data_IF_422125187308
#
_entry.id   IF_422125187308
#
_cell.length_a   1.000
_cell.length_b   1.000
_cell.length_c   1.000
_cell.angle_alpha   90.00
_cell.angle_beta   90.00
_cell.angle_gamma   90.00
#
_symmetry.space_group_name_H-M   'P 1'
#
loop_
_entity.id
_entity.type
_entity.pdbx_description
1 polymer ?
#
# COMPACT_ATOMS: atom_id res chain seq x y z
N UNK A 1 -30.54 -3.46 -7.21
CA UNK A 1 -29.29 -2.71 -6.42
C UNK A 1 -28.04 -4.20 -5.62
N UNK A 2 -28.91 -5.30 -4.89
CA UNK A 2 -28.50 -6.36 -4.72
C UNK A 2 -27.54 -7.24 -5.96
N UNK A 3 -28.08 -7.40 -6.60
CA UNK A 3 -27.39 -7.50 -8.15
C UNK A 3 -26.15 -7.20 -8.74
N UNK A 4 -25.91 -5.91 -8.56
CA UNK A 4 -24.56 -5.13 -8.70
C UNK A 4 -23.56 -5.24 -7.07
N UNK A 5 -23.78 -5.95 -5.92
CA UNK A 5 -23.24 -5.51 -4.93
C UNK A 5 -23.75 -4.68 -3.54
N UNK A 6 -24.91 -3.70 -4.44
CA UNK A 6 -25.01 -2.72 -3.24
C UNK A 6 -25.66 -3.15 -1.93
N UNK A 7 -25.39 -3.55 -0.76
CA UNK A 7 -26.38 -3.89 0.45
C UNK A 7 -26.55 -2.29 0.94
N UNK A 8 -27.94 -2.14 1.12
CA UNK A 8 -28.41 -1.24 1.76
C UNK A 8 -27.98 -1.46 3.36
N UNK A 9 -27.40 -0.18 4.61
CA UNK A 9 -27.16 -0.06 5.30
C UNK A 9 -28.33 -0.57 6.38
N UNK A 10 -29.15 -0.16 5.88
CA UNK A 10 -30.73 -1.18 6.99
C UNK A 10 -31.02 -2.35 6.25
N UNK A 11 -30.44 -3.32 5.50
CA UNK A 11 -31.07 -4.25 4.68
C UNK A 11 -31.70 -5.55 5.92
N UNK A 12 -31.00 -5.51 6.76
CA UNK A 12 -31.11 -6.85 7.78
C UNK A 12 -32.27 -6.36 8.89
N UNK A 13 -32.40 -4.90 8.95
CA UNK A 13 -34.22 -4.28 9.26
C UNK A 13 -34.68 -4.42 8.27
N UNK A 14 -34.72 -4.20 7.08
CA UNK A 14 -35.90 -4.59 6.10
C UNK A 14 -35.98 -6.51 6.11
N UNK A 15 -35.19 -7.27 6.37
CA UNK A 15 -34.90 -8.24 6.15
C UNK A 15 -36.05 -9.20 7.07
N UNK A 16 -35.84 -8.40 8.80
CA UNK A 16 -36.88 -8.76 9.70
C UNK A 16 -37.92 -8.35 9.64
N UNK A 17 -38.08 -6.70 8.75
CA UNK A 17 -39.60 -6.53 8.83
C UNK A 17 -40.57 -7.43 7.90
N UNK A 18 -40.10 -7.81 6.35
CA UNK A 18 -40.46 -9.03 5.45
C UNK A 18 -40.62 -10.31 5.49
N UNK A 19 -39.83 -10.54 7.28
CA UNK A 19 -40.02 -11.89 7.28
C UNK A 19 -38.92 -12.80 6.85
N UNK A 20 -38.02 -12.52 6.21
CA UNK A 20 -37.24 -13.16 5.43
C UNK A 20 -36.22 -14.02 6.65
N UNK A 21 -35.90 -13.36 7.71
CA UNK A 21 -35.29 -14.21 8.77
C UNK A 21 -36.37 -15.01 9.98
N UNK A 22 -35.48 -15.99 10.21
CA UNK A 22 -35.91 -16.75 11.16
C UNK A 22 -35.74 -16.19 12.50
N UNK A 23 -37.02 -15.63 12.85
CA UNK A 23 -37.12 -15.08 14.61
C UNK A 23 -37.06 -16.98 15.69
N UNK A 24 -36.47 -17.04 16.29
CA UNK A 24 -36.61 -18.40 17.34
C UNK A 24 -36.01 -17.27 18.64
N UNK A 25 -36.51 -17.73 19.98
CA UNK A 25 -35.87 -17.26 20.98
C UNK A 25 -34.86 -18.26 21.37
N UNK A 26 -34.69 -19.28 21.07
CA UNK A 26 -33.28 -20.30 21.19
C UNK A 26 -32.39 -20.03 19.74
N UNK A 27 -32.56 -19.00 18.78
CA UNK A 27 -31.28 -18.27 18.24
C UNK A 27 -30.61 -17.33 18.53
N UNK A 28 -29.51 -17.08 19.06
CA UNK A 28 -28.31 -16.05 19.67
C UNK A 28 -27.66 -15.24 18.32
N UNK A 29 -27.10 -16.41 17.20
CA UNK A 29 -26.21 -15.63 16.58
C UNK A 29 -26.94 -14.36 15.56
N UNK A 30 -26.24 -13.49 16.20
CA UNK A 30 -26.38 -12.27 15.54
C UNK A 30 -26.17 -12.26 13.25
N UNK A 31 -26.53 -11.49 12.63
CA UNK A 31 -26.71 -11.50 11.38
C UNK A 31 -25.39 -10.57 11.29
N UNK A 32 -24.82 -11.08 10.11
CA UNK A 32 -23.27 -10.18 10.25
C UNK A 32 -23.32 -9.73 8.41
N UNK A 33 -22.74 -8.24 8.49
CA UNK A 33 -22.80 -8.22 6.71
C UNK A 33 -21.61 -7.72 6.50
N UNK A 34 -21.22 -7.68 5.38
CA UNK A 34 -19.43 -8.06 5.24
C UNK A 34 -19.41 -7.13 3.52
N UNK A 35 -19.15 -5.90 3.78
CA UNK A 35 -18.82 -4.95 2.39
C UNK A 35 -17.32 -4.74 2.08
N UNK A 36 -16.94 -4.89 0.59
CA UNK A 36 -15.30 -4.34 0.51
C UNK A 36 -15.45 -3.72 -0.55
N UNK A 37 -15.04 -2.78 -0.43
CA UNK A 37 -14.81 -1.37 -1.47
C UNK A 37 -12.91 -1.41 -1.53
N UNK A 38 -12.78 -1.95 -3.24
CA UNK A 38 -11.68 -1.95 -3.35
C UNK A 38 -11.62 -0.63 -4.84
N UNK A 39 -10.99 0.43 -5.03
CA UNK A 39 -10.76 1.41 -5.88
C UNK A 39 -9.34 1.31 -6.19
N UNK A 40 -9.03 1.07 -7.23
CA UNK A 40 -7.68 1.06 -8.39
C UNK A 40 -7.49 2.08 -9.27
N UNK A 41 -6.66 3.23 -9.19
CA UNK A 41 -6.42 4.10 -10.49
C UNK A 41 -4.95 4.10 -11.12
N UNK A 42 -4.91 3.81 -12.50
CA UNK A 42 -3.58 3.87 -13.02
C UNK A 42 -3.48 4.63 -14.02
N UNK A 43 -2.79 5.50 -14.39
CA UNK A 43 -2.53 6.12 -15.15
C UNK A 43 -0.88 5.97 -16.03
N UNK A 44 -0.61 6.13 -17.21
CA UNK A 44 0.88 6.35 -17.82
C UNK A 44 1.00 7.68 -18.83
N UNK A 45 2.15 8.11 -18.35
CA UNK A 45 1.88 8.81 -19.15
C UNK A 45 3.70 9.11 -19.81
N UNK A 46 3.55 9.68 -21.15
CA UNK A 46 5.15 9.82 -21.56
C UNK A 46 5.36 11.49 -22.44
N UNK A 47 5.69 12.38 -20.92
CA UNK A 47 5.74 13.83 -21.92
C UNK A 47 6.89 13.80 -22.56
N UNK A 48 7.93 12.78 -22.68
CA UNK A 48 8.83 13.61 -23.82
C UNK A 48 9.22 11.59 -24.00
N UNK A 49 9.87 11.28 -24.92
CA UNK A 49 10.52 10.76 -25.94
C UNK A 49 11.12 9.95 -24.43
N UNK A 50 11.22 8.31 -24.66
CA UNK A 50 11.49 7.27 -23.48
C UNK A 50 11.71 8.04 -22.15
N UNK A 51 10.99 9.24 -21.66
CA UNK A 51 10.24 9.14 -19.96
C UNK A 51 8.87 8.61 -19.81
N UNK A 52 8.76 7.37 -19.17
CA UNK A 52 7.59 7.12 -18.64
C UNK A 52 7.52 7.14 -17.57
N UNK A 53 6.14 7.56 -17.11
CA UNK A 53 5.56 7.91 -15.97
C UNK A 53 4.57 7.11 -15.74
N UNK A 54 4.62 5.68 -14.68
CA UNK A 54 3.76 5.50 -14.28
C UNK A 54 2.98 6.06 -12.69
N UNK A 55 1.71 6.34 -12.98
CA UNK A 55 1.11 6.35 -11.52
C UNK A 55 -0.19 5.89 -11.30
N UNK A 56 0.18 5.26 -9.84
CA UNK A 56 -0.85 4.35 -9.02
C UNK A 56 -1.50 4.65 -7.76
N UNK A 57 -2.77 4.37 -7.94
CA UNK A 57 -3.69 5.18 -6.67
C UNK A 57 -4.38 4.11 -6.23
N UNK A 58 -4.22 3.76 -4.91
CA UNK A 58 -5.63 2.48 -4.39
C UNK A 58 -6.15 3.15 -2.90
N UNK A 59 -7.28 2.23 -3.21
CA UNK A 59 -7.43 2.49 -2.12
C UNK A 59 -8.65 1.09 -1.52
N UNK A 60 -8.47 0.60 -0.24
CA UNK A 60 -8.70 -1.00 0.34
C UNK A 60 -9.78 -0.22 1.52
N UNK A 61 -11.20 -0.95 1.40
CA UNK A 61 -12.14 -0.31 2.44
C UNK A 61 -12.76 -1.71 2.73
N UNK A 62 -12.76 -2.47 4.57
CA UNK A 62 -13.33 -3.61 4.34
C UNK A 62 -13.78 -3.43 6.15
N UNK A 63 -15.79 -3.25 5.54
CA UNK A 63 -16.30 -3.10 6.83
C UNK A 63 -17.26 -4.88 7.06
N UNK A 64 -17.37 -4.96 8.00
CA UNK A 64 -18.17 -6.06 8.78
C UNK A 64 -18.80 -4.87 10.01
N UNK A 65 -20.29 -5.95 10.05
CA UNK A 65 -21.48 -5.29 11.11
C UNK A 65 -21.97 -6.45 11.24
N UNK A 66 -22.06 -6.45 12.39
CA UNK A 66 -22.73 -7.73 13.46
C UNK A 66 -23.90 -6.98 14.27
N UNK A 67 -25.17 -7.45 13.53
CA UNK A 67 -26.71 -6.80 14.20
C UNK A 67 -26.71 -7.79 14.93
N UNK A 68 -27.72 -7.71 16.16
CA UNK A 68 -28.49 -8.83 16.55
C UNK A 68 -30.12 -8.30 16.67
N UNK A 69 -30.18 -8.67 15.70
CA UNK A 69 -31.88 -8.86 15.26
C UNK A 69 -33.13 -8.83 16.20
N UNK A 70 -32.87 -10.39 16.63
CA UNK A 70 -33.82 -10.64 17.73
C UNK A 70 -34.22 -9.79 19.18
N UNK A 71 -32.90 -9.43 19.46
CA UNK A 71 -33.14 -8.50 20.93
C UNK A 71 -32.98 -7.14 20.73
N UNK A 72 -34.23 -6.60 21.56
CA UNK A 72 -33.64 -4.88 21.09
C UNK A 72 -33.01 -4.55 22.25
N UNK A 73 -32.22 -3.61 21.80
CA UNK A 73 -31.07 -2.80 22.79
C UNK A 73 -29.69 -2.89 22.30
N UNK A 74 -29.54 -3.99 21.93
CA UNK A 74 -28.26 -4.66 21.65
C UNK A 74 -27.33 -3.72 20.22
N UNK A 75 -26.47 -2.73 20.85
CA UNK A 75 -25.91 -2.15 19.69
C UNK A 75 -25.40 -2.95 18.80
N UNK A 76 -25.31 -2.89 17.44
CA UNK A 76 -24.72 -3.20 16.18
C UNK A 76 -23.19 -3.01 16.33
N UNK A 77 -22.53 -3.44 16.36
CA UNK A 77 -20.89 -4.02 16.34
C UNK A 77 -20.13 -3.67 14.73
N UNK A 78 -19.49 -3.26 14.93
CA UNK A 78 -19.05 -2.76 13.45
C UNK A 78 -17.36 -3.03 13.74
N UNK A 79 -16.67 -3.52 13.03
CA UNK A 79 -15.14 -3.92 12.34
C UNK A 79 -14.77 -3.66 10.98
N UNK A 80 -13.16 -3.35 10.72
CA UNK A 80 -13.06 -3.20 9.60
C UNK A 80 -11.29 -2.34 9.42
N UNK A 81 -11.15 -2.94 7.90
CA UNK A 81 -10.13 -2.30 7.83
C UNK A 81 -9.78 -1.25 6.85
N UNK A 82 -8.73 -0.46 6.92
CA UNK A 82 -8.40 0.28 5.60
C UNK A 82 -6.75 0.58 5.26
N UNK A 83 -6.79 0.81 3.87
CA UNK A 83 -5.74 0.89 3.16
C UNK A 83 -5.77 2.21 2.21
N UNK A 84 -4.75 2.87 2.20
CA UNK A 84 -5.19 3.90 1.02
C UNK A 84 -3.34 4.51 0.88
N UNK A 85 -3.18 4.75 -0.45
CA UNK A 85 -2.36 5.59 -1.17
C UNK A 85 -2.08 7.13 -0.95
N UNK A 86 -0.93 7.22 -0.25
CA UNK A 86 -1.03 8.74 0.29
C UNK A 86 0.87 9.01 -0.56
N UNK A 87 0.95 10.40 -0.02
CA UNK A 87 2.44 10.66 -0.19
C UNK A 87 2.71 11.61 1.17
N UNK A 88 4.07 10.67 1.77
CA UNK A 88 4.78 11.14 3.02
C UNK A 88 6.24 12.00 3.20
N UNK A 89 6.32 11.88 2.03
CA UNK A 89 7.87 12.34 1.34
C UNK A 89 8.64 13.51 2.25
N UNK A 90 7.32 14.17 3.04
CA UNK A 90 7.77 15.66 3.25
C UNK A 90 8.45 15.35 4.27
N UNK A 91 8.68 14.28 5.36
CA UNK A 91 9.17 13.75 6.49
C UNK A 91 10.43 12.76 6.45
N UNK A 92 10.17 12.41 4.71
CA UNK A 92 11.14 10.96 4.53
C UNK A 92 12.50 11.16 4.93
N UNK A 93 13.28 12.35 4.42
CA UNK A 93 14.26 12.31 4.93
C UNK A 93 14.67 13.37 6.04
N UNK A 94 13.78 13.52 7.47
CA UNK A 94 14.50 13.84 8.19
C UNK A 94 15.67 12.80 9.04
N UNK A 95 16.67 13.78 9.52
CA UNK A 95 17.01 13.20 10.41
C UNK A 95 16.74 12.54 11.71
N UNK A 96 17.04 11.42 11.88
CA UNK A 96 16.63 10.49 13.37
C UNK A 96 17.15 11.10 14.09
N UNK A 97 17.06 11.26 15.31
CA UNK A 97 17.28 11.58 16.82
C UNK A 97 18.74 10.99 16.99
N UNK A 98 19.78 11.52 17.29
CA UNK A 98 20.92 11.08 17.82
C UNK A 98 21.17 11.24 19.05
N UNK A 99 22.00 10.68 20.00
CA UNK A 99 22.83 11.02 21.68
C UNK A 99 23.35 12.61 21.31
N UNK A 100 23.50 12.95 20.38
CA UNK A 100 24.34 14.39 20.14
C UNK A 100 23.59 15.40 19.85
N UNK A 101 22.41 15.01 19.39
CA UNK A 101 20.84 15.97 19.52
C UNK A 101 19.65 15.94 20.49
N UNK A 102 20.32 15.30 21.90
CA UNK A 102 19.41 14.68 22.61
C UNK A 102 17.70 13.66 21.62
N UNK A 103 18.22 13.24 20.84
CA UNK A 103 16.82 12.33 19.92
C UNK A 103 15.85 12.84 19.65
N UNK A 104 15.98 14.32 19.42
CA UNK A 104 15.67 15.14 18.88
C UNK A 104 14.80 14.80 17.53
N UNK A 105 13.66 15.07 17.22
CA UNK A 105 12.94 14.72 15.79
C UNK A 105 11.78 15.70 15.66
N UNK A 106 12.09 16.76 14.21
CA UNK A 106 11.02 18.13 14.19
C UNK A 106 9.68 17.36 14.08
N UNK A 107 9.44 16.20 13.38
CA UNK A 107 8.28 15.60 13.04
C UNK A 107 7.08 15.27 14.02
N UNK A 108 8.16 15.08 15.24
CA UNK A 108 7.47 14.43 16.39
C UNK A 108 7.40 15.41 17.15
N UNK A 109 7.97 16.58 17.50
CA UNK A 109 7.82 17.15 17.97
C UNK A 109 6.21 18.03 17.74
N UNK A 110 6.13 18.39 16.00
CA UNK A 110 5.36 19.10 15.63
C UNK A 110 4.32 18.52 15.75
N UNK A 111 3.94 16.91 15.49
CA UNK A 111 2.81 15.83 16.13
C UNK A 111 2.58 16.26 17.56
N UNK A 112 3.07 16.36 18.46
CA UNK A 112 2.81 16.98 19.96
C UNK A 112 2.30 17.84 19.99
N UNK A 113 3.06 19.25 19.54
CA UNK A 113 2.12 20.42 19.75
C UNK A 113 1.03 20.60 19.11
N UNK A 114 0.79 19.73 18.22
CA UNK A 114 -0.90 19.86 16.90
C UNK A 114 -1.49 18.73 18.04
N UNK A 115 -1.37 17.96 18.77
CA UNK A 115 -2.46 17.29 19.67
C UNK A 115 -3.17 18.36 20.36
N UNK A 116 -2.74 18.99 21.11
CA UNK A 116 -4.13 20.20 21.39
C UNK A 116 -4.46 21.10 21.08
N UNK A 117 -4.22 21.48 19.53
CA UNK A 117 -5.03 21.97 18.63
C UNK A 117 -6.26 21.12 17.69
N UNK A 118 -6.09 19.87 17.83
CA UNK A 118 -6.72 19.26 17.19
C UNK A 118 -7.64 18.47 18.28
N UNK A 119 -7.31 18.33 19.89
CA UNK A 119 -8.56 18.20 20.82
C UNK A 119 -9.19 19.10 20.85
N UNK A 120 -8.88 20.67 20.86
CA UNK A 120 -9.71 21.72 20.99
C UNK A 120 -10.45 21.73 20.08
N UNK A 121 -10.43 21.34 18.58
CA UNK A 121 -10.81 21.35 17.61
C UNK A 121 -11.99 19.68 17.73
N UNK A 122 -11.76 19.07 18.73
CA UNK A 122 -12.85 17.87 18.37
C UNK A 122 -13.47 18.30 19.66
N UNK A 123 -13.04 19.02 20.69
CA UNK A 123 -13.80 19.87 21.63
C UNK A 123 -14.77 20.74 21.43
N UNK A 124 -14.66 21.62 20.25
CA UNK A 124 -15.62 22.67 19.93
C UNK A 124 -16.63 22.04 19.10
N UNK A 125 -16.62 20.76 18.38
CA UNK A 125 -17.81 19.90 17.82
C UNK A 125 -18.53 19.83 19.04
N UNK A 126 -18.28 19.11 20.38
CA UNK A 126 -19.30 19.20 21.19
C UNK A 126 -19.78 19.85 21.84
N UNK A 127 -19.65 21.47 21.84
CA UNK A 127 -20.20 22.33 22.69
C UNK A 127 -21.89 22.47 22.05
N UNK A 128 -22.85 22.76 23.03
CA UNK A 128 -24.54 22.76 23.05
C UNK A 128 -24.31 20.95 22.95
N UNK A 129 -23.74 19.89 23.22
CA UNK A 129 -23.90 18.97 23.02
C UNK A 129 -24.79 18.65 24.31
N UNK A 130 -25.53 17.12 24.30
CA UNK A 130 -26.43 16.75 25.67
C UNK A 130 -25.74 15.49 25.43
N UNK A 131 -25.33 14.88 26.46
CA UNK A 131 -25.39 13.85 27.03
C UNK A 131 -26.38 12.37 26.90
N UNK A 132 -26.31 11.33 26.50
CA UNK A 132 -27.70 9.98 26.28
C UNK A 132 -28.22 10.23 27.32
N UNK A 133 -29.41 10.43 27.60
CA UNK A 133 -30.21 9.91 28.53
C UNK A 133 -29.99 8.56 29.44
N UNK A 134 -29.69 8.03 28.76
CA UNK A 134 -28.86 6.28 29.25
C UNK A 134 -27.88 6.78 30.10
N UNK A 135 -26.66 7.90 29.44
CA UNK A 135 -25.79 8.36 30.43
C UNK A 135 -25.83 9.30 31.23
N UNK A 136 -27.16 9.34 31.53
CA UNK A 136 -27.31 10.48 32.70
C UNK A 136 -28.20 11.94 32.83
N UNK A 137 -28.05 11.90 31.05
CA UNK A 137 -28.57 13.33 30.21
C UNK A 137 -27.95 14.46 30.69
N UNK A 138 -28.47 15.54 30.23
CA UNK A 138 -27.96 17.06 30.59
C UNK A 138 -26.83 17.57 29.76
N UNK A 139 -26.02 18.73 29.85
CA UNK A 139 -25.64 19.36 28.71
C UNK A 139 -23.79 18.81 29.05
N UNK A 140 -23.11 19.00 27.83
CA UNK A 140 -21.84 18.49 28.07
C UNK A 140 -21.26 19.79 28.70
N UNK A 141 -20.37 19.34 29.56
CA UNK A 141 -19.69 19.87 30.62
C UNK A 141 -17.96 19.50 30.38
N UNK A 142 -17.05 20.19 29.51
CA UNK A 142 -15.68 19.61 29.63
C UNK A 142 -14.79 19.53 30.96
N UNK A 143 -15.74 20.40 31.94
CA UNK A 143 -14.82 20.24 33.51
C UNK A 143 -15.14 18.85 34.22
N UNK A 144 -16.47 18.08 33.66
CA UNK A 144 -16.55 16.70 34.15
C UNK A 144 -16.18 15.69 32.92
N UNK A 145 -16.15 15.66 31.88
CA UNK A 145 -15.87 15.12 30.98
C UNK A 145 -14.81 15.63 29.55
N UNK A 146 -13.83 15.88 29.41
CA UNK A 146 -13.30 16.78 28.62
C UNK A 146 -12.70 15.72 27.28
N UNK A 147 -12.66 16.14 26.06
CA UNK A 147 -11.91 14.95 25.09
C UNK A 147 -10.85 14.44 25.14
N UNK A 148 -10.78 13.55 25.48
CA UNK A 148 -9.07 12.84 25.66
C UNK A 148 -8.32 13.22 24.66
N UNK A 149 -7.05 14.03 25.15
CA UNK A 149 -6.17 14.20 24.12
C UNK A 149 -5.40 13.01 23.70
N UNK A 150 -5.48 12.01 23.89
CA UNK A 150 -4.99 10.49 22.94
C UNK A 150 -5.99 9.70 22.81
N UNK A 151 -6.91 10.25 22.37
CA UNK A 151 -8.46 9.22 21.66
C UNK A 151 -7.95 9.71 20.16
N UNK A 152 -8.28 8.36 19.56
CA UNK A 152 -8.32 8.42 18.05
C UNK A 152 -8.82 9.27 17.57
N UNK A 153 -9.75 10.59 17.43
CA UNK A 153 -10.26 11.18 16.70
C UNK A 153 -9.49 12.74 17.11
N UNK A 154 -8.54 12.45 17.82
CA UNK A 154 -7.26 13.24 17.97
C UNK A 154 -5.68 13.19 17.59
N UNK A 155 -5.72 12.11 17.78
CA UNK A 155 -3.89 11.34 17.39
C UNK A 155 -3.80 11.00 16.33
N UNK A 156 -5.35 10.14 15.41
CA UNK A 156 -5.23 10.01 14.00
C UNK A 156 -4.56 10.89 12.66
N UNK A 157 -6.19 12.41 13.11
CA UNK A 157 -5.97 13.41 12.30
C UNK A 157 -4.93 14.56 12.42
N UNK A 158 -4.17 14.44 13.57
CA UNK A 158 -2.74 15.08 14.17
C UNK A 158 -0.98 14.22 13.30
N UNK A 159 -1.65 12.84 13.50
CA UNK A 159 -0.31 11.86 12.95
C UNK A 159 -0.91 12.44 11.37
N UNK A 160 -1.66 12.25 10.49
CA UNK A 160 -1.47 12.93 9.22
C UNK A 160 -1.20 13.61 8.72
N UNK A 161 -1.79 15.05 9.35
CA UNK A 161 -1.63 16.34 9.18
C UNK A 161 -0.12 16.53 9.69
N UNK A 162 0.61 15.39 10.32
CA UNK A 162 2.04 15.67 10.82
C UNK A 162 3.11 15.26 9.57
N UNK A 163 2.57 13.65 9.29
CA UNK A 163 3.47 12.67 8.77
C UNK A 163 3.09 12.60 6.70
N UNK A 164 1.80 13.10 6.26
CA UNK A 164 1.11 13.27 5.22
C UNK A 164 0.97 14.27 4.36
N UNK A 165 0.50 13.97 3.13
CA UNK A 165 0.10 15.20 2.70
C UNK A 165 -1.49 14.91 2.74
N UNK A 166 -1.99 13.97 3.48
CA UNK A 166 -3.60 13.62 3.64
C UNK A 166 -3.96 14.98 4.86
N UNK A 167 -2.96 15.45 5.15
CA UNK A 167 -3.56 16.09 6.50
C UNK A 167 -4.06 17.53 6.11
N UNK A 168 -4.33 18.90 7.23
CA UNK A 168 -5.05 19.64 6.98
C UNK A 168 -6.19 19.81 8.59
N UNK A 169 -7.05 20.57 8.36
CA UNK A 169 -7.96 21.00 9.31
C UNK A 169 -9.33 20.06 9.51
N UNK A 170 -9.18 18.43 8.52
CA UNK A 170 -9.70 17.60 8.85
C UNK A 170 -9.99 16.95 10.36
N UNK A 171 -10.82 16.81 10.65
CA UNK A 171 -11.06 15.67 11.84
C UNK A 171 -11.35 14.06 11.37
N UNK A 172 -11.00 13.50 10.24
CA UNK A 172 -11.54 12.63 10.14
C UNK A 172 -10.74 11.36 10.67
N UNK A 173 -10.85 10.89 10.89
CA UNK A 173 -10.40 9.24 11.46
C UNK A 173 -9.83 8.38 9.71
N UNK A 174 -11.13 8.55 9.29
CA UNK A 174 -10.93 7.89 8.25
C UNK A 174 -10.73 8.62 6.94
N UNK A 175 -9.64 8.20 6.41
CA UNK A 175 -9.59 9.84 4.94
C UNK A 175 -10.13 9.45 4.14
N UNK A 176 -10.77 10.47 3.13
CA UNK A 176 -11.94 10.67 2.50
C UNK A 176 -11.02 9.99 1.39
N UNK A 177 -12.21 9.39 -0.03
CA UNK A 177 -11.69 9.26 -1.50
C UNK A 177 -10.65 10.43 -1.96
N UNK A 178 -11.08 11.79 -1.58
CA UNK A 178 -10.59 12.51 -2.48
C UNK A 178 -9.11 13.45 -1.71
N UNK A 179 -8.85 12.57 -0.96
CA UNK A 179 -7.21 12.68 -0.26
C UNK A 179 -6.44 11.66 -0.31
N UNK A 180 -6.78 10.41 -1.52
CA UNK A 180 -5.89 9.67 -2.16
C UNK A 180 -4.43 9.94 -3.12
N UNK A 181 -3.76 9.82 -2.66
CA UNK A 181 -2.79 10.34 -3.78
C UNK A 181 -2.09 9.23 -4.29
N UNK A 182 -1.39 9.40 -5.62
CA UNK A 182 -0.83 8.52 -6.34
C UNK A 182 0.78 8.11 -6.25
N UNK A 183 0.97 6.93 -6.29
CA UNK A 183 2.38 6.33 -6.10
C UNK A 183 2.64 6.56 -7.57
N UNK A 184 4.29 6.15 -7.73
CA UNK A 184 4.96 6.47 -8.96
C UNK A 184 6.01 6.04 -9.23
N UNK A 185 6.29 5.99 -10.28
CA UNK A 185 7.14 5.04 -11.35
C UNK A 185 8.21 5.78 -12.46
N UNK A 186 8.82 6.57 -12.23
CA UNK A 186 9.86 6.68 -13.16
C UNK A 186 11.04 6.06 -14.23
N UNK A 187 10.65 5.88 -14.84
CA UNK A 187 11.90 5.32 -15.92
C UNK A 187 12.80 6.49 -16.67
N UNK A 188 13.94 6.42 -17.65
CA UNK A 188 14.08 7.28 -18.44
C UNK A 188 15.18 6.25 -19.07
N UNK A 189 14.97 6.23 -20.41
CA UNK A 189 16.02 5.85 -21.47
C UNK A 189 16.68 6.02 -22.54
N UNK A 190 16.47 7.78 -22.35
CA UNK A 190 16.95 8.63 -23.64
C UNK A 190 18.21 8.54 -23.44
N UNK A 191 19.20 8.60 -22.05
CA UNK A 191 20.68 8.85 -22.28
C UNK A 191 21.48 8.49 -23.47
N UNK A 192 21.22 6.85 -23.87
CA UNK A 192 22.00 6.20 -24.70
C UNK A 192 22.14 6.71 -26.11
N UNK A 193 20.89 7.81 -26.15
CA UNK A 193 21.29 8.05 -27.70
C UNK A 193 21.92 9.86 -27.89
N UNK A 194 22.55 10.08 -26.48
CA UNK A 194 23.33 11.23 -26.87
C UNK A 194 24.82 10.85 -27.46
N UNK A 195 25.98 11.90 -27.66
CA UNK A 195 26.51 11.36 -28.89
C UNK A 195 27.72 10.83 -27.88
N UNK A 196 27.63 11.74 -26.57
CA UNK A 196 28.49 10.93 -26.04
C UNK A 196 28.89 9.82 -25.46
N UNK A 197 27.19 8.91 -24.92
CA UNK A 197 27.11 7.45 -24.56
C UNK A 197 26.80 6.94 -25.60
N UNK A 198 26.42 7.06 -26.98
CA UNK A 198 26.07 5.54 -28.07
C UNK A 198 27.46 4.73 -28.26
N UNK A 199 28.63 5.60 -28.12
CA UNK A 199 29.86 4.49 -28.52
C UNK A 199 30.05 3.97 -27.41
N UNK A 200 29.79 4.00 -26.26
CA UNK A 200 30.16 3.23 -24.91
C UNK A 200 28.82 2.20 -24.38
N UNK A 201 27.71 2.92 -24.54
CA UNK A 201 26.60 1.94 -23.89
C UNK A 201 25.55 2.19 -24.88
N UNK A 202 25.57 0.51 -25.21
CA UNK A 202 23.89 -0.38 -25.59
C UNK A 202 22.93 0.45 -24.78
N UNK A 203 22.60 0.24 -23.82
CA UNK A 203 21.26 1.06 -22.96
C UNK A 203 21.77 1.36 -21.44
N UNK A 204 21.38 2.61 -21.47
CA UNK A 204 21.29 3.18 -20.45
C UNK A 204 20.05 3.85 -19.47
N UNK A 205 19.65 2.94 -18.24
CA UNK A 205 18.37 3.42 -17.99
C UNK A 205 18.29 4.11 -16.39
N UNK A 206 17.53 5.12 -16.28
CA UNK A 206 17.34 5.79 -14.99
C UNK A 206 15.83 4.86 -14.23
N UNK A 207 16.09 4.86 -12.93
CA UNK A 207 14.63 4.47 -12.53
C UNK A 207 14.55 4.86 -11.08
N UNK A 208 13.20 5.38 -10.80
CA UNK A 208 12.90 6.07 -9.59
C UNK A 208 11.60 5.45 -8.96
N UNK A 209 11.11 4.80 -8.03
CA UNK A 209 10.01 4.76 -7.62
C UNK A 209 9.44 5.17 -6.38
N UNK A 210 8.62 5.80 -6.20
CA UNK A 210 7.63 6.20 -5.34
C UNK A 210 6.83 5.49 -4.88
N UNK A 211 6.75 4.97 -3.14
CA UNK A 211 5.39 4.28 -3.05
C UNK A 211 4.94 4.53 -1.54
N UNK A 212 3.91 4.87 -1.16
CA UNK A 212 3.41 5.32 0.22
C UNK A 212 1.87 4.52 0.21
N UNK A 213 1.47 3.93 1.78
CA UNK A 213 0.46 4.04 2.28
C UNK A 213 -0.07 3.81 3.30
N UNK A 214 -0.77 4.24 3.39
CA UNK A 214 -0.99 4.65 5.20
C UNK A 214 -2.52 3.85 5.27
N UNK A 215 -2.39 2.48 6.46
CA UNK A 215 -2.97 1.95 6.80
C UNK A 215 -3.87 1.96 8.45
N UNK A 216 -4.84 2.02 8.68
CA UNK A 216 -5.40 0.77 9.80
C UNK A 216 -6.11 -0.28 9.52
N UNK A 217 -5.30 -1.41 10.14
CA UNK A 217 -4.69 -2.45 10.46
C UNK A 217 -5.99 -3.35 11.13
N UNK A 218 -7.00 -2.67 11.93
CA UNK A 218 -8.06 -3.42 12.56
C UNK A 218 -8.56 -2.07 13.04
N UNK A 219 -9.89 -1.94 13.09
CA UNK A 219 -10.88 -1.18 14.11
C UNK A 219 -12.23 -1.85 14.31
N UNK A 220 -12.66 -1.60 15.64
CA UNK A 220 -13.67 -2.20 16.01
C UNK A 220 -14.41 -0.78 16.75
N UNK A 221 -16.17 -1.16 16.92
CA UNK A 221 -16.64 -0.09 17.66
C UNK A 221 -16.66 -0.50 19.07
N UNK A 222 -16.89 0.78 20.22
CA UNK A 222 -17.21 0.78 21.29
C UNK A 222 -18.55 0.08 21.32
N UNK A 223 -18.96 -1.43 22.08
CA UNK A 223 -20.41 -1.71 22.36
C UNK A 223 -20.97 -0.83 23.13
N UNK A 224 -20.09 0.31 24.01
CA UNK A 224 -21.15 1.31 24.87
C UNK A 224 -21.44 2.66 24.36
N UNK A 225 -20.82 2.92 22.77
CA UNK A 225 -20.70 4.26 22.21
C UNK A 225 -22.30 4.10 22.03
N UNK A 226 -22.75 5.58 22.37
CA UNK A 226 -24.22 6.00 22.09
C UNK A 226 -23.71 7.33 21.15
N UNK A 227 -24.46 7.29 20.03
CA UNK A 227 -25.02 8.69 19.23
C UNK A 227 -24.92 9.84 19.48
N UNK A 228 -24.25 11.12 19.52
CA UNK A 228 -25.20 12.29 19.81
C UNK A 228 -25.87 12.78 18.56
N UNK A 229 -25.07 12.80 17.76
CA UNK A 229 -25.40 14.05 16.31
C UNK A 229 -24.42 13.70 15.39
N UNK A 230 -24.39 13.35 14.19
CA UNK A 230 -23.25 12.90 13.20
C UNK A 230 -22.48 12.46 13.06
N UNK A 231 -22.10 11.24 14.10
CA UNK A 231 -20.84 10.52 13.94
C UNK A 231 -20.16 10.91 15.47
N UNK A 232 -21.13 12.08 15.84
CA UNK A 232 -20.16 12.61 17.31
C UNK A 232 -20.69 11.71 18.61
N UNK A 233 -20.15 10.72 19.79
CA UNK A 233 -21.01 10.24 20.43
C UNK A 233 -19.99 10.31 22.10
N UNK A 234 -20.61 9.42 22.66
CA UNK A 234 -20.11 9.19 24.15
C UNK A 234 -19.71 7.67 24.66
N UNK A 235 -18.96 7.93 25.69
CA UNK A 235 -18.71 6.23 25.65
C UNK A 235 -18.75 6.59 27.28
N UNK A 236 -19.05 5.38 28.05
CA UNK A 236 -18.90 5.39 29.72
C UNK A 236 -17.25 5.65 29.59
N UNK A 237 -16.84 6.41 30.45
CA UNK A 237 -15.47 5.84 31.28
C UNK A 237 -15.46 4.75 32.24
N UNK A 238 -14.85 4.03 32.36
CA UNK A 238 -14.69 2.78 32.94
C UNK A 238 -14.58 2.80 34.79
N UNK A 239 -13.74 3.99 34.71
CA UNK A 239 -13.24 4.39 36.08
C UNK A 239 -14.47 4.93 36.50
N UNK A 240 -15.11 6.12 36.44
CA UNK A 240 -15.92 6.90 36.58
C UNK A 240 -17.20 6.69 36.64
N UNK A 241 -17.46 5.91 35.27
CA UNK A 241 -18.55 5.64 34.58
C UNK A 241 -19.36 7.38 34.01
N UNK A 242 -18.88 7.98 34.07
CA UNK A 242 -18.79 9.49 33.81
C UNK A 242 -18.93 9.50 31.93
N UNK A 243 -19.99 9.90 31.35
CA UNK A 243 -19.78 9.97 29.82
C UNK A 243 -18.54 11.11 29.44
N UNK A 244 -18.35 10.40 28.79
CA UNK A 244 -16.49 10.93 27.53
C UNK A 244 -16.86 11.18 26.47
N UNK A 245 -16.67 12.48 25.66
CA UNK A 245 -16.73 12.19 24.40
C UNK A 245 -15.84 11.58 23.67
N UNK A 246 -16.05 10.27 22.50
CA UNK A 246 -15.11 9.67 22.19
C UNK A 246 -15.78 9.36 20.61
N UNK A 247 -14.67 9.08 19.70
CA UNK A 247 -15.04 8.04 18.60
C UNK A 247 -15.72 6.88 18.46
N UNK A 248 -16.37 6.69 17.54
CA UNK A 248 -17.39 4.88 17.51
C UNK A 248 -16.48 4.16 17.75
N UNK A 249 -15.01 4.21 17.29
CA UNK A 249 -13.98 3.42 16.80
C UNK A 249 -13.18 3.05 17.86
N UNK A 250 -12.38 1.92 18.04
CA UNK A 250 -11.18 1.54 19.15
C UNK A 250 -10.55 1.01 18.04
N UNK A 251 -9.48 1.76 17.85
CA UNK A 251 -8.22 1.66 17.08
C UNK A 251 -6.90 1.32 17.37
N UNK A 252 -6.03 0.02 17.64
CA UNK A 252 -5.17 0.15 18.31
C UNK A 252 -3.98 0.57 17.78
N UNK A 253 -3.99 0.72 15.95
CA UNK A 253 -2.71 1.13 15.65
C UNK A 253 -3.24 1.70 14.14
N UNK A 254 -2.34 2.87 13.61
CA UNK A 254 -2.49 2.88 12.57
C UNK A 254 -0.86 3.12 12.29
N UNK A 255 -0.69 3.22 10.12
CA UNK A 255 0.41 2.63 10.12
C UNK A 255 0.79 3.60 8.62
N UNK A 256 1.93 3.84 8.41
CA UNK A 256 2.71 4.66 7.33
C UNK A 256 3.67 3.89 6.68
N UNK A 257 3.00 3.02 5.40
CA UNK A 257 4.68 2.47 4.86
C UNK A 257 4.83 2.97 3.64
N UNK A 258 6.42 3.74 3.98
CA UNK A 258 6.66 4.36 2.68
C UNK A 258 8.03 3.33 2.18
N UNK A 259 8.20 3.32 0.67
CA UNK A 259 9.36 3.07 0.00
C UNK A 259 9.88 3.90 -0.79
N UNK A 260 10.90 4.01 -1.14
CA UNK A 260 11.88 4.65 -2.03
C UNK A 260 12.26 3.10 -3.54
N UNK A 261 12.08 2.57 -4.18
CA UNK A 261 12.96 1.49 -4.37
C UNK A 261 12.45 1.13 -5.82
N UNK A 262 13.40 1.80 -6.72
CA UNK A 262 14.29 2.34 -6.31
C UNK A 262 14.27 4.10 -5.83
N UNK A 263 15.33 4.47 -4.80
CA UNK A 263 15.55 6.13 -4.90
C UNK A 263 15.92 6.51 -6.19
N UNK A 264 16.96 6.04 -6.37
CA UNK A 264 17.63 6.51 -7.74
C UNK A 264 18.55 4.88 -7.84
N UNK A 265 17.81 4.52 -9.46
CA UNK A 265 18.67 3.07 -9.91
C UNK A 265 19.09 3.51 -11.58
N UNK A 266 20.11 3.08 -11.51
CA UNK A 266 20.83 2.86 -12.75
C UNK A 266 21.53 1.65 -13.45
N UNK A 267 20.43 1.57 -14.59
CA UNK A 267 20.98 0.11 -15.42
C UNK A 267 21.64 0.31 -16.36
N UNK A 268 22.87 -0.21 -16.85
CA UNK A 268 23.19 0.03 -17.89
C UNK A 268 23.94 -1.26 -18.73
N UNK A 269 23.98 -0.98 -19.93
CA UNK A 269 24.52 -2.19 -21.05
C UNK A 269 25.46 -1.68 -21.49
N UNK A 270 26.79 -1.95 -21.28
CA UNK A 270 27.92 -2.20 -21.92
C UNK A 270 28.11 -2.54 -23.76
N UNK A 271 28.46 -1.90 -24.67
CA UNK A 271 28.80 -2.63 -26.05
C UNK A 271 29.16 -4.32 -26.08
N UNK A 272 30.27 -4.39 -25.27
CA UNK A 272 30.48 -5.56 -25.05
C UNK A 272 29.92 -6.58 -24.04
N UNK A 273 28.51 -5.81 -23.94
CA UNK A 273 27.45 -7.38 -23.23
C UNK A 273 27.99 -7.32 -21.66
N UNK A 274 28.36 -6.40 -21.19
CA UNK A 274 28.97 -6.05 -19.60
C UNK A 274 27.60 -5.38 -19.17
N UNK A 275 26.89 -6.05 -18.19
CA UNK A 275 25.68 -5.14 -17.68
C UNK A 275 26.39 -4.80 -16.03
N UNK A 276 25.66 -3.05 -15.61
CA UNK A 276 26.00 -2.58 -14.23
C UNK A 276 24.47 -2.35 -14.02
N UNK A 277 24.25 -2.71 -12.96
CA UNK A 277 23.18 -2.40 -11.86
C UNK A 277 23.57 -1.54 -10.76
N UNK A 278 23.00 -0.21 -10.67
CA UNK A 278 23.49 0.68 -9.01
C UNK A 278 22.17 0.72 -8.72
N UNK A 279 21.64 0.99 -7.14
CA UNK A 279 20.96 1.17 -7.00
C UNK A 279 20.75 1.60 -5.30
N UNK A 280 19.85 2.90 -4.78
CA UNK A 280 19.72 3.20 -3.74
C UNK A 280 18.49 2.81 -3.88
N UNK A 281 18.12 2.39 -2.36
CA UNK A 281 16.89 1.79 -1.48
C UNK A 281 16.89 2.70 -0.42
N UNK A 282 15.24 3.16 -0.37
CA UNK A 282 15.09 3.79 1.23
C UNK A 282 13.93 3.28 1.36
N UNK A 283 13.93 2.46 2.85
CA UNK A 283 11.98 2.11 2.97
C UNK A 283 11.96 2.50 4.79
N UNK A 284 10.72 3.21 4.46
CA UNK A 284 10.28 3.78 5.96
C UNK A 284 8.92 3.01 6.46
N UNK A 285 8.75 3.11 8.38
CA UNK A 285 8.22 2.57 8.50
C UNK A 285 7.20 3.43 9.72
N UNK A 286 6.38 4.31 9.84
CA UNK A 286 5.64 4.75 10.78
C UNK A 286 4.49 3.78 11.31
N UNK A 287 4.42 4.24 12.74
CA UNK A 287 3.31 3.20 13.34
C UNK A 287 3.46 4.10 14.55
N UNK A 288 2.09 4.67 14.55
CA UNK A 288 1.28 5.48 15.68
C UNK A 288 0.26 4.54 16.39
N UNK A 289 0.84 3.85 17.53
CA UNK A 289 0.14 2.81 18.44
C UNK A 289 -1.00 4.10 19.05
N UNK A 290 -2.21 3.88 19.52
CA UNK A 290 -3.21 4.45 20.25
C UNK A 290 -2.75 3.65 21.96
N UNK A 291 -2.86 2.09 21.99
CA UNK A 291 -2.51 1.88 22.67
C UNK A 291 -1.52 2.08 23.95
N UNK A 292 -0.50 2.18 23.78
CA UNK A 292 0.87 2.49 24.48
C UNK A 292 1.15 4.44 24.04
N UNK A 293 0.18 4.99 23.00
CA UNK A 293 0.67 6.14 23.02
C UNK A 293 2.18 6.67 22.27
N UNK A 294 2.51 5.95 21.70
CA UNK A 294 3.85 5.68 21.19
C UNK A 294 3.98 6.02 19.61
N UNK A 295 4.94 7.17 18.81
CA UNK A 295 4.90 6.79 17.71
C UNK A 295 6.28 6.02 17.75
N UNK A 296 6.58 5.01 16.40
CA UNK A 296 7.53 4.02 16.24
C UNK A 296 7.40 4.34 14.73
N UNK A 297 9.05 5.01 14.45
CA UNK A 297 9.68 4.83 13.31
C UNK A 297 11.18 3.77 13.38
N UNK A 298 11.24 3.25 11.91
CA UNK A 298 11.67 2.47 11.72
C UNK A 298 12.22 2.67 10.08
N UNK A 299 12.82 3.01 9.79
CA UNK A 299 14.19 3.00 8.32
C UNK A 299 15.05 2.22 7.83
N UNK A 300 15.41 1.83 7.24
CA UNK A 300 16.69 1.23 6.17
C UNK A 300 16.63 1.46 4.83
N UNK A 301 17.77 1.77 4.80
CA UNK A 301 18.44 1.86 3.41
C UNK A 301 19.81 1.26 3.50
N UNK A 302 19.13 0.92 1.62
CA UNK A 302 20.06 -0.22 1.52
C UNK A 302 20.58 -0.20 0.14
N UNK A 303 22.13 -0.25 -0.84
CA UNK A 303 23.00 -0.19 -1.48
C UNK A 303 22.75 -1.47 -2.45
N UNK A 304 22.39 -1.35 -3.99
CA UNK A 304 22.36 -2.65 -4.27
C UNK A 304 23.03 -2.47 -6.01
N UNK A 305 24.04 -3.22 -5.72
CA UNK A 305 25.17 -3.36 -6.91
C UNK A 305 25.25 -4.43 -7.94
N UNK A 306 24.72 -4.63 -8.72
CA UNK A 306 24.73 -5.94 -9.92
C UNK A 306 25.60 -5.46 -10.49
N UNK A 307 26.86 -6.71 -11.47
CA UNK A 307 27.54 -6.61 -11.93
C UNK A 307 26.97 -8.26 -12.94
N UNK A 308 26.55 -7.98 -14.55
CA UNK A 308 26.57 -9.15 -14.90
C UNK A 308 27.47 -9.15 -16.33
N UNK A 309 27.93 -10.01 -17.03
CA UNK A 309 28.66 -10.34 -18.27
C UNK A 309 28.20 -11.66 -19.05
N UNK A 310 27.59 -11.64 -20.16
CA UNK A 310 27.18 -12.34 -21.44
C UNK A 310 28.63 -12.73 -22.16
N UNK A 311 28.71 -13.70 -22.38
CA UNK A 311 29.97 -14.39 -22.93
C UNK A 311 29.15 -15.36 -23.98
N UNK A 312 28.92 -14.79 -25.71
CA UNK A 312 28.52 -15.86 -26.72
C UNK A 312 28.91 -16.93 -26.98
N UNK A 313 28.49 -17.84 -27.64
CA UNK A 313 28.86 -18.98 -27.99
C UNK A 313 30.08 -19.57 -27.69
N UNK A 314 30.20 -20.14 -26.16
CA UNK A 314 31.36 -20.46 -25.25
C UNK A 314 31.44 -22.24 -25.91
N UNK A 315 32.37 -22.41 -26.38
CA UNK A 315 32.52 -23.89 -26.71
C UNK A 315 33.52 -24.27 -25.27
N UNK A 316 32.75 -24.48 -24.49
CA UNK A 316 33.17 -25.04 -23.10
C UNK A 316 34.08 -26.94 -23.40
N UNK A 317 33.74 -27.30 -24.46
CA UNK A 317 34.54 -28.26 -24.43
C UNK A 317 35.08 -28.43 -26.34
N UNK A 318 36.12 -28.63 -26.44
CA UNK A 318 37.17 -28.57 -27.87
C UNK A 318 36.31 -29.85 -27.76
N UNK A 319 35.29 -29.81 -28.46
CA UNK A 319 34.60 -31.00 -29.40
C UNK A 319 35.07 -31.15 -30.93
N UNK A 320 36.70 -32.14 -31.12
CA UNK A 320 37.12 -32.23 -32.35
C UNK A 320 36.08 -32.60 -33.17
N UNK A 321 35.51 -31.75 -34.04
CA UNK A 321 34.89 -32.08 -35.34
C UNK A 321 35.23 -33.48 -35.86
N UNK A 322 34.68 -34.61 -35.49
CA UNK A 322 34.91 -35.81 -36.01
C UNK A 322 33.78 -35.52 -37.25
N UNK A 323 34.79 -35.11 -38.18
CA UNK A 323 33.32 -35.85 -39.72
C UNK A 323 34.00 -37.00 -39.94
N UNK A 324 32.31 -37.71 -39.09
CA UNK A 324 32.30 -39.23 -39.59
C UNK A 324 31.30 -39.36 -40.77
N UNK A 325 32.10 -39.07 -41.92
CA UNK A 325 31.70 -38.84 -43.69
C UNK A 325 31.13 -40.42 -43.70
N UNK A 326 30.14 -40.88 -43.04
CA UNK A 326 28.98 -42.26 -43.50
C UNK A 326 29.16 -42.16 -44.98
N UNK A 327 30.10 -42.78 -45.57
CA UNK A 327 29.92 -43.17 -47.56
C UNK A 327 28.84 -44.51 -47.48
N UNK A 328 27.54 -43.71 -47.48
CA UNK A 328 26.17 -45.26 -47.76
C UNK A 328 26.52 -45.01 -49.28
N UNK A 329 26.83 -46.16 -49.76
CA UNK A 329 26.60 -46.60 -51.18
C UNK A 329 25.01 -47.05 -51.57
N UNK A 330 24.39 -45.96 -52.09
CA UNK A 330 23.27 -46.21 -52.80
C UNK A 330 23.56 -47.15 -54.07
N UNK A 331 22.47 -48.86 -53.52
CA UNK A 331 22.72 -49.34 -55.08
C UNK A 331 21.47 -49.08 -55.67
N UNK A 332 21.20 -48.82 -56.91
CA UNK A 332 19.65 -48.19 -57.61
C UNK A 332 19.12 -49.44 -57.59
N UNK A 333 17.85 -48.99 -57.26
CA UNK A 333 16.52 -49.87 -58.26
C UNK A 333 15.46 -48.61 -58.37
N UNK A 334 14.93 -48.45 -59.71
CA UNK A 334 13.64 -48.20 -60.44
C UNK A 334 12.80 -47.74 -59.99
N UNK A 335 11.41 -47.11 -59.57
CA UNK A 335 10.63 -47.05 -60.60
C UNK A 335 9.68 -45.88 -60.58
N UNK A 336 9.39 -44.77 -61.41
CA UNK A 336 8.46 -44.30 -61.74
C UNK A 336 7.56 -43.43 -60.75
N UNK A 337 6.67 -42.30 -61.22
CA UNK A 337 5.68 -41.51 -61.52
C UNK A 337 5.24 -40.50 -60.07
N UNK A 338 5.11 -39.65 -60.43
CA UNK A 338 3.67 -38.60 -60.92
C UNK A 338 3.94 -37.06 -59.62
N UNK A 339 4.29 -36.32 -60.36
CA UNK A 339 3.89 -34.69 -60.12
C UNK A 339 3.13 -34.82 -58.83
N UNK A 340 3.63 -33.33 -58.00
CA UNK A 340 3.30 -32.63 -57.32
C UNK A 340 4.14 -31.56 -57.00
N UNK A 341 3.90 -30.13 -57.24
CA UNK A 341 4.92 -28.97 -57.25
C UNK A 341 4.10 -28.93 -55.45
N UNK A 342 5.21 -28.84 -55.06
CA UNK A 342 5.55 -28.24 -53.41
C UNK A 342 6.92 -27.61 -53.41
N UNK A 343 6.80 -26.13 -53.16
CA UNK A 343 7.96 -25.48 -52.80
C UNK A 343 8.97 -26.10 -51.86
N UNK A 344 9.89 -26.25 -51.98
CA UNK A 344 10.80 -26.76 -50.40
C UNK A 344 11.35 -25.55 -50.12
N UNK A 345 10.84 -24.70 -49.23
CA UNK A 345 12.14 -23.35 -48.24
C UNK A 345 13.07 -24.42 -47.55
N UNK A 346 14.19 -23.97 -48.19
CA UNK A 346 15.24 -24.72 -47.72
C UNK A 346 15.41 -23.95 -46.15
N UNK A 347 14.68 -24.47 -45.31
CA UNK A 347 15.17 -24.13 -43.78
C UNK A 347 16.10 -24.98 -43.17
N UNK A 348 17.37 -24.55 -43.60
CA UNK A 348 19.18 -24.51 -43.32
C UNK A 348 18.45 -24.45 -41.48
N UNK A 349 17.99 -25.54 -40.61
CA UNK A 349 18.07 -25.05 -39.49
C UNK A 349 18.93 -26.08 -38.91
N UNK A 350 20.25 -24.82 -38.67
CA UNK A 350 21.43 -25.03 -38.52
C UNK A 350 21.03 -25.23 -36.40
N UNK A 351 20.93 -26.18 -35.90
CA UNK A 351 20.42 -26.35 -34.67
C UNK A 351 21.74 -26.54 -34.30
N UNK A 352 22.31 -25.48 -34.10
CA UNK A 352 23.63 -24.71 -33.09
C UNK A 352 22.82 -24.80 -32.33
N UNK A 353 23.29 -25.67 -30.69
CA UNK A 353 22.92 -25.19 -29.21
C UNK A 353 23.78 -23.74 -28.93
N UNK A 354 23.30 -22.89 -28.74
CA UNK A 354 23.71 -21.20 -28.58
C UNK A 354 24.00 -21.84 -27.29
N UNK A 355 25.43 -22.01 -26.48
CA UNK A 355 26.00 -22.12 -25.29
C UNK A 355 25.90 -20.81 -25.02
N UNK A 356 25.56 -19.98 -24.31
CA UNK A 356 25.96 -18.74 -23.64
C UNK A 356 26.26 -18.78 -22.06
N UNK A 357 26.96 -18.15 -21.97
CA UNK A 357 27.50 -18.93 -20.42
C UNK A 357 27.13 -16.76 -19.63
N UNK A 358 26.18 -16.84 -18.69
CA UNK A 358 25.84 -15.59 -18.12
C UNK A 358 26.71 -15.04 -16.38
N UNK A 359 27.58 -14.92 -16.33
CA UNK A 359 28.31 -14.29 -14.85
C UNK A 359 27.21 -13.58 -14.31
N UNK A 360 26.79 -13.65 -13.64
CA UNK A 360 26.33 -12.64 -12.27
C UNK A 360 26.93 -12.59 -11.13
N UNK A 361 27.25 -11.16 -10.75
CA UNK A 361 27.59 -10.84 -8.66
C UNK A 361 26.30 -9.95 -8.89
N UNK A 362 25.99 -9.81 -7.81
CA UNK A 362 24.99 -9.71 -6.95
C UNK A 362 25.52 -8.67 -5.70
N UNK A 363 25.99 -7.56 -4.43
CA UNK A 363 26.18 -7.02 -3.60
C UNK A 363 25.54 -5.84 -3.12
N UNK A 364 24.91 -6.29 -2.02
CA UNK A 364 23.88 -5.21 -1.28
C UNK A 364 24.46 -5.04 0.09
N UNK A 365 24.82 -3.55 0.41
CA UNK A 365 24.65 -3.27 1.37
C UNK A 365 23.69 -2.81 2.23
N UNK A 366 23.30 -3.00 3.54
CA UNK A 366 22.00 -2.41 4.28
C UNK A 366 22.55 -2.00 5.68
N UNK A 367 21.81 -0.37 6.02
CA UNK A 367 21.74 0.09 7.01
C UNK A 367 20.58 0.38 8.01
N UNK A 368 19.97 0.17 8.90
CA UNK A 368 19.36 -0.38 9.43
C UNK A 368 19.51 1.24 10.99
#
# INVERSE_FOLDING_TARGET
DFAFGVIDDDYIGKARDNRWLLVSDSIATPATTNKTEDLQLRATLEPIRDLKIDLNASRTETVSKSIQYMYAGIPTTQSGTLTMTTISIGTAFESMGNANNGYYSASFDKFVKSLDTYRNRVEAQYIGAAYPMSMGGGRFNPSVGAVNKYSADVMIPAFLNTYTSMGGNGLNIFPKLKSMLPNWTIRYSGLSRLPFFQNIFKSVNINHAYKSIFAIGSYQSFSTWQEYMNGLGFIKDATSGAPMPSSMYNIAQVSINEAFAPLLGIDVTLENNLTARLEYRQTRVLSLSMTSVQVNEATSKDWVIGLGYRINNINLFGGRNTRLVRNIKKNSSQQNQQSGNTQSTNNKNNGGINRDLNLRLDLSYRKQ
#
